data_IF_140403493636
#
_entry.id   IF_140403493636
#
_cell.length_a   1.000
_cell.length_b   1.000
_cell.length_c   1.000
_cell.angle_alpha   90.00
_cell.angle_beta   90.00
_cell.angle_gamma   90.00
#
_symmetry.space_group_name_H-M   'P 1'
#
loop_
_entity.id
_entity.type
_entity.pdbx_description
1 polymer ?
#
# COMPACT_ATOMS: atom_id res chain seq x y z
N UNK A 1 41.71 22.88 21.03
CA UNK A 1 41.21 22.33 20.27
C UNK A 1 40.01 22.78 19.36
N UNK A 2 40.08 23.17 17.74
CA UNK A 2 39.27 24.17 17.11
C UNK A 2 37.99 23.36 17.34
N UNK A 3 37.08 24.66 16.94
CA UNK A 3 35.90 24.80 17.15
C UNK A 3 35.11 23.75 15.95
N UNK A 4 35.67 24.04 15.13
CA UNK A 4 35.27 23.77 13.86
C UNK A 4 35.55 21.79 13.69
N UNK A 5 36.41 21.54 13.74
CA UNK A 5 36.56 19.74 14.30
C UNK A 5 35.70 19.61 14.78
N UNK A 6 35.90 20.01 16.51
CA UNK A 6 34.82 19.65 17.23
C UNK A 6 33.08 19.79 16.70
N UNK A 7 32.76 20.76 15.49
CA UNK A 7 31.41 20.44 15.41
C UNK A 7 31.43 19.49 14.19
N UNK A 8 32.46 19.04 12.90
CA UNK A 8 32.78 18.32 12.41
C UNK A 8 32.53 16.91 12.83
N UNK A 9 33.55 16.86 14.16
CA UNK A 9 33.26 15.13 14.89
C UNK A 9 32.03 14.90 15.70
N UNK A 10 31.04 15.94 16.25
CA UNK A 10 29.85 16.26 16.32
C UNK A 10 28.95 15.11 15.06
N UNK A 11 28.54 16.14 14.15
CA UNK A 11 28.07 16.02 12.98
C UNK A 11 28.25 14.39 12.32
N UNK A 12 29.61 13.84 12.54
CA UNK A 12 29.63 12.98 12.42
C UNK A 12 29.44 11.49 12.60
N UNK A 13 29.27 11.96 14.45
CA UNK A 13 28.88 11.18 15.49
C UNK A 13 27.70 10.64 15.38
N UNK A 14 26.69 12.22 15.24
CA UNK A 14 25.06 11.73 14.79
C UNK A 14 24.73 11.02 13.42
N UNK A 15 25.56 11.28 12.22
CA UNK A 15 25.60 10.59 11.56
C UNK A 15 26.10 8.86 11.36
N UNK A 16 26.69 8.88 11.78
CA UNK A 16 27.39 7.13 12.68
C UNK A 16 26.31 6.81 13.24
N UNK A 17 25.88 7.46 14.40
CA UNK A 17 24.92 6.59 15.44
C UNK A 17 23.84 5.66 14.67
N UNK A 18 23.11 6.56 13.53
CA UNK A 18 21.89 6.22 12.45
C UNK A 18 22.16 4.65 11.92
N UNK A 19 23.79 4.73 11.76
CA UNK A 19 23.96 3.45 10.68
C UNK A 19 23.87 1.82 11.69
N UNK A 20 24.18 2.16 12.83
CA UNK A 20 24.04 0.88 13.82
C UNK A 20 22.39 0.14 13.92
N UNK A 21 22.17 1.66 13.90
CA UNK A 21 20.09 1.49 14.06
C UNK A 21 19.67 0.56 12.73
N UNK A 22 20.28 1.59 11.59
CA UNK A 22 20.02 0.78 10.55
C UNK A 22 20.45 -1.16 10.05
N UNK A 23 21.48 -1.03 10.75
CA UNK A 23 21.91 -2.88 10.50
C UNK A 23 21.36 -3.54 11.38
N UNK A 24 20.72 -2.79 12.76
CA UNK A 24 19.97 -4.16 13.32
C UNK A 24 18.53 -3.94 13.17
N UNK A 25 18.53 -3.12 12.58
CA UNK A 25 16.78 -3.12 11.95
C UNK A 25 16.62 -3.97 10.08
N UNK A 26 17.88 -3.89 9.71
CA UNK A 26 18.28 -4.81 8.64
C UNK A 26 18.52 -6.29 9.06
N UNK A 27 19.35 -6.13 9.85
CA UNK A 27 19.69 -7.67 10.56
C UNK A 27 18.24 -8.79 10.49
N UNK A 28 17.10 -7.85 11.88
CA UNK A 28 16.48 -8.38 11.87
C UNK A 28 15.29 -8.65 11.16
N UNK A 29 15.06 -7.76 9.95
CA UNK A 29 13.92 -7.69 9.29
C UNK A 29 14.19 -9.03 7.78
N UNK A 30 15.46 -9.65 7.98
CA UNK A 30 15.96 -11.18 7.22
C UNK A 30 15.23 -10.74 5.99
N UNK A 31 15.18 -9.31 5.18
CA UNK A 31 14.79 -9.14 4.13
C UNK A 31 15.39 -8.48 3.46
N UNK A 32 16.21 -8.19 2.21
CA UNK A 32 16.83 -7.64 1.22
C UNK A 32 15.89 -6.32 0.63
N UNK A 33 14.72 -6.20 0.66
CA UNK A 33 13.59 -5.15 0.10
C UNK A 33 13.36 -3.87 0.21
N UNK A 34 13.99 -3.61 2.06
CA UNK A 34 13.53 -2.09 2.17
C UNK A 34 14.98 -1.37 1.95
N UNK A 35 15.98 -2.06 1.64
CA UNK A 35 17.58 -1.67 1.38
C UNK A 35 17.96 -1.37 0.39
N UNK A 36 18.45 0.23 -0.31
CA UNK A 36 19.01 0.22 -1.65
C UNK A 36 20.51 -0.09 -1.32
N UNK A 37 21.21 -0.70 -2.02
CA UNK A 37 22.30 -1.17 -1.85
C UNK A 37 23.25 0.35 -2.49
N UNK A 38 22.04 1.08 -3.67
CA UNK A 38 23.11 2.24 -4.51
C UNK A 38 23.07 3.33 -3.12
N UNK A 39 22.26 3.37 -2.43
CA UNK A 39 22.39 4.45 -1.17
C UNK A 39 23.82 4.44 -0.41
N UNK A 40 24.15 2.71 0.10
CA UNK A 40 25.14 2.52 0.83
C UNK A 40 26.13 2.55 0.19
N UNK A 41 26.40 2.37 -1.10
CA UNK A 41 27.71 2.33 -2.18
C UNK A 41 27.81 4.01 -1.91
N UNK A 42 26.62 5.12 -1.91
CA UNK A 42 27.21 6.62 -2.25
C UNK A 42 27.81 6.90 -1.02
N UNK A 43 26.88 6.71 0.20
CA UNK A 43 27.83 7.09 1.06
C UNK A 43 29.08 6.29 1.42
N UNK A 44 29.57 5.06 1.38
CA UNK A 44 30.59 4.59 1.15
C UNK A 44 31.67 5.45 0.40
N UNK A 45 31.19 5.64 -0.40
CA UNK A 45 32.37 6.84 -2.13
C UNK A 45 32.51 8.06 -0.83
N UNK A 46 31.38 8.94 -0.45
CA UNK A 46 31.43 10.05 0.46
C UNK A 46 32.73 10.00 1.85
N UNK A 47 32.70 8.83 2.19
CA UNK A 47 33.56 8.42 3.47
C UNK A 47 34.99 8.28 2.74
N UNK A 48 34.93 7.44 1.95
CA UNK A 48 37.01 7.84 1.22
C UNK A 48 36.61 8.66 0.87
N UNK A 49 36.05 9.12 -0.02
CA UNK A 49 36.08 10.88 -0.68
C UNK A 49 36.64 11.28 0.55
N UNK A 50 36.19 11.69 1.88
CA UNK A 50 36.36 12.41 3.08
C UNK A 50 37.73 12.35 3.64
N UNK A 51 37.66 11.14 3.80
CA UNK A 51 39.28 10.56 4.25
C UNK A 51 40.46 10.62 3.04
N UNK A 52 40.21 10.72 1.74
CA UNK A 52 41.26 11.06 1.27
C UNK A 52 41.60 12.61 1.18
N UNK A 53 40.58 13.30 0.89
CA UNK A 53 40.90 14.82 1.18
C UNK A 53 41.93 15.14 2.33
N UNK A 54 41.57 14.47 3.54
CA UNK A 54 42.12 14.63 5.24
C UNK A 54 43.58 14.07 5.13
N UNK A 55 43.94 13.32 4.28
CA UNK A 55 44.94 12.69 3.81
C UNK A 55 45.36 13.42 2.78
N UNK A 56 45.59 14.71 2.31
CA UNK A 56 45.82 15.32 1.14
C UNK A 56 46.41 16.49 1.78
N UNK A 57 45.49 17.33 2.77
CA UNK A 57 45.44 18.05 3.61
C UNK A 57 46.35 17.85 4.69
N UNK A 58 47.28 16.55 4.79
CA UNK A 58 48.22 16.16 6.45
C UNK A 58 46.88 16.62 7.53
N UNK A 59 45.77 16.78 7.35
CA UNK A 59 44.73 16.81 8.39
C UNK A 59 44.64 15.58 9.38
N UNK A 60 46.02 15.51 10.59
CA UNK A 60 45.58 13.88 11.12
C UNK A 60 45.33 13.84 11.99
N UNK A 61 44.06 14.23 12.24
CA UNK A 61 43.67 14.39 13.87
C UNK A 61 42.52 13.22 14.37
N UNK A 62 41.72 13.43 15.53
CA UNK A 62 41.29 12.47 15.81
C UNK A 62 39.59 12.29 14.87
N UNK A 63 39.21 13.12 14.10
CA UNK A 63 38.35 13.22 13.54
C UNK A 63 38.41 12.56 12.42
N UNK A 64 39.40 12.25 11.69
CA UNK A 64 40.17 10.90 11.15
C UNK A 64 39.86 9.46 11.41
N UNK A 65 40.02 9.27 12.52
CA UNK A 65 39.56 8.32 13.03
C UNK A 65 37.91 7.95 13.60
N UNK A 66 37.02 8.83 13.39
CA UNK A 66 35.73 9.24 13.34
C UNK A 66 35.24 8.48 11.94
N UNK A 67 35.88 8.79 10.78
CA UNK A 67 35.32 8.72 9.23
C UNK A 67 35.84 7.19 8.98
N UNK A 68 36.86 6.63 9.83
CA UNK A 68 37.24 5.20 9.71
C UNK A 68 36.33 4.14 10.35
N UNK A 69 35.84 4.66 11.51
CA UNK A 69 35.21 4.11 11.86
C UNK A 69 33.47 3.85 11.67
N UNK A 70 33.25 5.05 10.75
CA UNK A 70 32.03 5.20 10.44
C UNK A 70 31.81 4.44 8.92
N UNK A 71 33.11 4.21 8.42
CA UNK A 71 33.08 3.47 7.19
C UNK A 71 33.07 2.15 7.29
N UNK A 72 33.57 1.93 8.59
CA UNK A 72 33.61 -0.13 8.98
C UNK A 72 32.19 0.11 9.38
N UNK A 73 31.19 0.58 10.10
CA UNK A 73 29.87 0.61 10.19
C UNK A 73 28.91 0.30 9.07
N UNK A 74 29.26 1.11 8.02
CA UNK A 74 28.61 1.80 6.66
C UNK A 74 28.82 0.41 5.76
N UNK A 75 29.56 -0.31 6.26
CA UNK A 75 30.26 -1.43 5.52
C UNK A 75 29.15 -2.62 5.61
N UNK A 76 29.42 -2.80 6.77
CA UNK A 76 28.55 -3.74 7.76
C UNK A 76 27.17 -3.92 7.19
N UNK A 77 26.64 -3.06 6.81
CA UNK A 77 25.25 -2.51 5.96
C UNK A 77 25.15 -3.54 4.97
N UNK A 78 26.42 -3.38 3.95
CA UNK A 78 26.38 -4.39 3.02
C UNK A 78 26.73 -5.60 2.88
N UNK A 79 27.30 -6.34 3.83
CA UNK A 79 27.52 -7.85 4.55
C UNK A 79 25.75 -8.28 4.53
N UNK A 80 24.86 -7.39 5.42
CA UNK A 80 23.63 -7.78 6.10
C UNK A 80 22.83 -7.59 4.82
N UNK A 81 23.24 -6.74 3.81
CA UNK A 81 22.24 -6.73 2.61
C UNK A 81 22.65 -7.79 1.38
N UNK A 82 24.21 -8.14 1.59
CA UNK A 82 23.91 -9.70 0.82
C UNK A 82 23.61 -10.89 1.34
N UNK A 83 24.13 -11.48 2.52
CA UNK A 83 22.99 -12.14 3.60
C UNK A 83 21.42 -12.00 3.58
N UNK A 84 20.81 -10.80 3.62
CA UNK A 84 19.45 -10.49 2.85
C UNK A 84 18.87 -11.45 1.78
N UNK A 85 19.58 -10.79 0.88
CA UNK A 85 19.42 -10.71 -0.33
C UNK A 85 19.56 -12.55 -0.86
N UNK A 86 20.39 -13.15 0.08
CA UNK A 86 20.46 -14.43 0.19
C UNK A 86 19.39 -15.67 1.08
N UNK A 87 18.75 -14.80 1.74
CA UNK A 87 17.71 -15.24 2.28
C UNK A 87 16.43 -15.24 1.75
N UNK A 88 16.62 -13.89 0.78
CA UNK A 88 15.20 -13.53 0.14
C UNK A 88 15.00 -14.87 -1.45
N UNK A 89 16.37 -14.85 -1.32
CA UNK A 89 16.87 -15.80 -2.88
C UNK A 89 16.39 -17.90 -1.80
N UNK A 90 16.60 -18.19 -0.93
CA UNK A 90 16.28 -19.04 -0.45
C UNK A 90 14.93 -19.25 0.43
N UNK A 91 14.25 -17.61 0.34
CA UNK A 91 13.25 -18.12 0.50
C UNK A 91 12.05 -18.09 -0.73
N UNK A 92 12.48 -18.07 -1.64
CA UNK A 92 11.99 -18.26 -2.68
C UNK A 92 12.31 -19.54 -3.78
N UNK A 93 13.21 -20.16 -3.63
CA UNK A 93 13.64 -21.24 -3.97
C UNK A 93 13.35 -22.60 -2.83
N UNK A 94 12.45 -22.46 -1.52
CA UNK A 94 12.13 -23.08 -0.94
C UNK A 94 10.57 -23.13 -0.59
N UNK A 95 10.05 -22.32 -1.67
CA UNK A 95 8.70 -22.47 -1.95
C UNK A 95 8.15 -23.96 -2.86
N UNK A 96 8.88 -24.69 -3.02
CA UNK A 96 8.68 -26.05 -3.54
C UNK A 96 9.14 -27.31 -2.77
N UNK A 97 9.26 -27.37 -1.58
CA UNK A 97 9.13 -28.63 -0.35
C UNK A 97 9.03 -27.63 1.14
N UNK A 98 7.45 -28.82 1.21
CA UNK A 98 6.95 -29.23 2.78
C UNK A 98 5.55 -28.07 2.31
N UNK A 99 5.03 -28.43 1.69
CA UNK A 99 3.33 -28.37 2.19
C UNK A 99 3.22 -29.56 2.93
N UNK A 100 3.02 -29.67 4.15
CA UNK A 100 3.05 -30.80 5.12
C UNK A 100 1.61 -31.28 4.56
N UNK A 101 1.57 -32.81 4.41
CA UNK A 101 0.17 -33.29 3.68
C UNK A 101 -1.34 -32.91 4.69
N UNK A 102 -1.64 -31.64 4.90
CA UNK A 102 -2.97 -31.34 5.21
C UNK A 102 -3.45 -31.55 4.01
N UNK A 103 -4.67 -33.15 4.84
CA UNK A 103 -5.58 -33.78 3.47
C UNK A 103 -5.69 -32.86 2.34
N UNK A 104 -5.22 -33.46 1.42
CA UNK A 104 -5.46 -32.96 -0.15
C UNK A 104 -7.36 -32.81 -0.06
N UNK A 105 -8.30 -33.17 0.77
CA UNK A 105 -9.72 -33.28 0.54
C UNK A 105 -10.10 -32.50 1.24
N UNK A 106 -9.54 -31.70 2.12
CA UNK A 106 -9.97 -30.08 2.62
C UNK A 106 -9.26 -29.21 2.17
N UNK A 107 -8.32 -29.20 1.56
CA UNK A 107 -7.85 -27.87 0.56
C UNK A 107 -8.81 -28.00 -0.70
N UNK A 108 -9.21 -29.31 -1.38
CA UNK A 108 -9.92 -29.33 -2.34
C UNK A 108 -11.25 -28.91 -2.25
N UNK A 109 -12.00 -29.30 -0.97
CA UNK A 109 -13.09 -29.09 -0.38
C UNK A 109 -13.28 -27.52 0.19
N UNK A 110 -12.29 -26.71 0.71
CA UNK A 110 -12.16 -25.35 0.34
C UNK A 110 -12.24 -24.81 -0.55
N UNK A 111 -11.14 -25.09 -1.81
CA UNK A 111 -11.34 -25.00 -2.49
C UNK A 111 -12.90 -24.62 -3.52
N UNK A 112 -13.50 -25.78 -3.32
CA UNK A 112 -14.85 -25.84 -4.07
C UNK A 112 -16.02 -25.04 -3.31
N UNK A 113 -15.91 -24.47 -2.45
CA UNK A 113 -16.40 -23.81 -1.34
C UNK A 113 -16.42 -22.49 -1.40
N UNK A 114 -14.39 -22.23 -1.47
CA UNK A 114 -14.49 -20.57 -2.07
C UNK A 114 -14.99 -20.21 -3.81
N UNK A 115 -14.54 -21.31 -4.42
CA UNK A 115 -15.20 -21.78 -6.15
C UNK A 115 -16.32 -21.25 -5.81
N UNK A 116 -17.08 -22.07 -5.47
CA UNK A 116 -18.91 -21.62 -5.23
C UNK A 116 -19.02 -20.50 -5.24
N UNK A 117 -19.09 -20.08 -3.82
CA UNK A 117 -19.19 -18.91 -3.25
C UNK A 117 -18.81 -17.68 -4.19
N UNK A 118 -17.65 -17.26 -5.11
CA UNK A 118 -17.08 -17.10 -5.99
C UNK A 118 -17.84 -16.85 -7.12
N UNK A 119 -18.47 -17.67 -7.70
CA UNK A 119 -19.13 -18.58 -9.01
C UNK A 119 -20.19 -17.67 -8.98
N UNK A 120 -20.97 -17.85 -7.35
CA UNK A 120 -22.72 -17.06 -7.22
C UNK A 120 -22.45 -15.64 -7.32
N UNK A 121 -21.19 -15.43 -6.66
CA UNK A 121 -21.52 -13.39 -6.62
C UNK A 121 -20.95 -13.06 -7.61
N UNK A 122 -20.17 -14.43 -8.26
CA UNK A 122 -19.90 -13.85 -10.01
C UNK A 122 -20.88 -13.73 -11.18
N UNK A 123 -21.91 -14.59 -10.50
CA UNK A 123 -22.92 -14.81 -11.46
C UNK A 123 -24.48 -13.58 -11.39
N UNK A 124 -24.33 -13.72 -9.93
CA UNK A 124 -25.00 -12.45 -9.29
C UNK A 124 -24.28 -11.09 -10.11
N UNK A 125 -23.37 -10.48 -10.18
CA UNK A 125 -22.68 -9.52 -10.68
C UNK A 125 -22.86 -9.60 -12.47
N UNK A 126 -23.07 -10.85 -13.45
CA UNK A 126 -22.61 -11.03 -14.29
C UNK A 126 -24.74 -10.95 -14.95
N UNK A 127 -25.41 -11.04 -14.45
CA UNK A 127 -26.46 -11.34 -14.39
C UNK A 127 -27.47 -9.99 -14.22
N UNK A 128 -27.00 -9.13 -13.06
CA UNK A 128 -27.12 -8.02 -12.71
C UNK A 128 -26.91 -6.86 -13.79
N UNK A 129 -25.88 -7.12 -14.58
CA UNK A 129 -25.64 -6.16 -15.60
C UNK A 129 -25.70 -6.38 -17.19
N UNK A 130 -27.14 -6.81 -17.24
CA UNK A 130 -27.27 -6.67 -19.01
C UNK A 130 -27.48 -5.36 -19.31
N UNK A 131 -26.61 -5.32 -19.83
CA UNK A 131 -25.98 -4.07 -21.24
C UNK A 131 -25.95 -2.36 -21.28
N UNK A 132 -24.58 -2.39 -20.11
CA UNK A 132 -24.24 -1.50 -20.23
C UNK A 132 -22.80 -1.38 -20.81
N UNK A 133 -22.36 -0.73 -21.94
CA UNK A 133 -21.03 -0.89 -22.34
C UNK A 133 -20.21 0.14 -22.08
N UNK A 134 -19.52 -1.00 -20.69
CA UNK A 134 -18.44 0.17 -19.81
C UNK A 134 -17.09 0.92 -20.50
N UNK A 135 -17.39 2.07 -20.25
CA UNK A 135 -16.45 2.59 -20.86
C UNK A 135 -14.99 2.35 -20.66
N UNK A 136 -14.05 2.80 -21.19
CA UNK A 136 -12.93 2.72 -20.87
C UNK A 136 -11.90 3.49 -20.48
N UNK A 137 -10.95 4.32 -19.42
CA UNK A 137 -10.47 5.17 -18.93
C UNK A 137 -11.39 5.49 -17.67
N UNK A 138 -12.52 4.72 -17.47
CA UNK A 138 -13.31 4.89 -16.13
C UNK A 138 -12.20 4.75 -15.23
N UNK A 139 -12.76 5.57 -13.94
CA UNK A 139 -12.31 4.97 -12.14
C UNK A 139 -13.14 4.09 -11.60
N UNK A 140 -12.14 3.18 -10.81
CA UNK A 140 -13.07 1.96 -10.14
C UNK A 140 -13.07 2.16 -8.69
N UNK A 141 -14.38 1.75 -8.61
CA UNK A 141 -14.19 1.21 -6.71
C UNK A 141 -14.21 -0.27 -6.75
N UNK A 142 -12.67 -0.46 -6.02
CA UNK A 142 -12.91 -2.19 -6.01
C UNK A 142 -12.12 -2.27 -3.95
N UNK A 143 -12.97 -2.69 -3.93
CA UNK A 143 -13.03 -3.14 -2.18
C UNK A 143 -13.96 -4.14 -1.78
N UNK A 144 -14.50 -4.83 -0.87
CA UNK A 144 -15.19 -5.46 -0.02
C UNK A 144 -16.72 -5.36 0.19
N UNK A 145 -16.95 -5.78 1.63
CA UNK A 145 -18.54 -5.79 1.98
C UNK A 145 -18.76 -4.22 2.49
N UNK A 146 -17.84 -3.77 2.46
CA UNK A 146 -18.36 -2.08 3.34
C UNK A 146 -18.65 -1.21 1.40
N UNK A 147 -18.05 -1.85 0.44
CA UNK A 147 -18.15 -0.57 -0.97
C UNK A 147 -19.36 -0.97 -1.11
N UNK A 148 -19.90 -2.19 -1.62
CA UNK A 148 -20.25 -2.94 -2.72
C UNK A 148 -21.70 -2.55 -2.64
N UNK A 149 -22.23 -1.51 -1.69
CA UNK A 149 -23.51 -1.01 -1.85
C UNK A 149 -23.31 0.50 -1.19
N UNK A 150 -22.17 0.84 -1.88
CA UNK A 150 -22.32 2.12 -2.31
C UNK A 150 -22.46 2.98 -3.43
N UNK A 151 -23.41 3.90 -3.84
CA UNK A 151 -24.32 4.01 -4.99
C UNK A 151 -23.07 4.89 -5.85
N UNK A 152 -22.16 4.54 -6.70
CA UNK A 152 -21.11 5.33 -7.03
C UNK A 152 -21.87 6.10 -7.75
N UNK A 153 -22.92 5.59 -9.09
CA UNK A 153 -23.38 6.23 -9.57
C UNK A 153 -23.89 7.22 -9.70
N UNK A 154 -25.16 7.21 -8.49
CA UNK A 154 -25.68 8.85 -7.88
C UNK A 154 -24.79 9.36 -6.95
N UNK A 155 -23.88 9.51 -6.69
CA UNK A 155 -22.95 9.93 -5.54
C UNK A 155 -22.03 11.08 -7.01
N UNK A 156 -21.48 10.27 -8.48
CA UNK A 156 -21.12 10.19 -9.18
C UNK A 156 -22.31 11.80 -10.06
N UNK A 157 -23.28 11.99 -10.06
CA UNK A 157 -24.00 12.71 -10.16
C UNK A 157 -24.50 14.08 -9.55
N UNK A 158 -24.90 13.70 -8.41
CA UNK A 158 -24.46 14.53 -6.88
C UNK A 158 -23.43 15.27 -6.80
N UNK A 159 -22.46 14.87 -7.06
CA UNK A 159 -21.17 15.52 -6.75
C UNK A 159 -20.31 16.24 -8.31
N UNK A 160 -21.06 15.83 -9.22
CA UNK A 160 -20.69 16.21 -10.68
C UNK A 160 -19.33 15.80 -11.18
N UNK A 161 -19.32 14.25 -10.90
CA UNK A 161 -18.21 13.76 -11.42
C UNK A 161 -17.99 13.97 -13.16
N UNK A 162 -17.03 14.27 -13.40
CA UNK A 162 -16.55 14.38 -14.88
C UNK A 162 -15.82 13.62 -15.77
N UNK A 163 -15.93 12.18 -15.37
CA UNK A 163 -15.73 10.91 -15.43
C UNK A 163 -16.49 9.90 -15.50
N UNK A 164 -15.77 8.35 -15.67
CA UNK A 164 -17.39 7.26 -15.84
C UNK A 164 -16.74 6.79 -14.10
N UNK A 165 -17.66 6.11 -13.42
CA UNK A 165 -17.15 5.25 -12.12
C UNK A 165 -17.70 4.33 -12.28
N UNK A 166 -17.28 2.76 -12.02
CA UNK A 166 -17.83 2.06 -11.47
C UNK A 166 -17.25 1.15 -10.19
N UNK A 167 -18.47 1.14 -9.57
CA UNK A 167 -18.03 -0.01 -8.35
C UNK A 167 -18.08 -1.52 -8.77
N UNK A 168 -16.95 -2.17 -8.81
CA UNK A 168 -16.17 -3.76 -8.82
C UNK A 168 -16.07 -4.49 -7.44
N UNK A 169 -16.64 -3.83 -6.49
CA UNK A 169 -16.55 -4.18 -4.90
C UNK A 169 -16.91 -5.81 -5.20
N UNK A 170 -16.75 -6.77 -3.97
CA UNK A 170 -17.43 -8.07 -3.83
C UNK A 170 -17.29 -8.14 -2.45
N UNK A 171 -18.27 -8.61 -1.66
CA UNK A 171 -18.47 -9.35 -0.93
C UNK A 171 -17.60 -10.46 -0.55
N UNK A 172 -17.08 -10.38 0.96
CA UNK A 172 -16.11 -11.38 1.24
C UNK A 172 -14.76 -11.72 0.49
N UNK A 173 -14.07 -10.78 -0.35
CA UNK A 173 -13.34 -10.86 -1.30
C UNK A 173 -11.40 -11.04 -0.08
N UNK A 174 -11.05 -12.04 -0.81
CA UNK A 174 -9.69 -12.32 -0.43
C UNK A 174 -8.91 -11.09 -1.17
N UNK A 175 -7.40 -10.75 -1.12
CA UNK A 175 -6.19 -10.70 -1.65
C UNK A 175 -6.17 -11.75 -2.79
N UNK A 176 -5.84 -12.49 -2.66
CA UNK A 176 -5.73 -13.73 -3.72
C UNK A 176 -6.57 -14.01 -4.58
N UNK A 177 -8.32 -13.76 -4.09
CA UNK A 177 -9.27 -13.47 -5.06
C UNK A 177 -9.31 -11.89 -5.84
N UNK A 178 -9.37 -11.22 -5.18
CA UNK A 178 -9.21 -9.94 -5.81
C UNK A 178 -8.36 -9.88 -6.94
N UNK A 179 -7.00 -10.40 -6.87
CA UNK A 179 -6.02 -10.74 -7.98
C UNK A 179 -6.42 -11.46 -9.18
N UNK A 180 -7.43 -12.51 -8.86
CA UNK A 180 -7.91 -13.13 -10.26
C UNK A 180 -9.07 -12.50 -10.49
N UNK A 181 -9.72 -11.79 -10.04
CA UNK A 181 -10.81 -10.62 -10.24
C UNK A 181 -10.79 -9.79 -10.95
N UNK A 182 -9.43 -8.94 -10.63
CA UNK A 182 -9.16 -8.02 -11.49
C UNK A 182 -8.60 -8.24 -12.74
N UNK A 183 -7.81 -9.69 -12.98
CA UNK A 183 -7.54 -9.79 -14.21
C UNK A 183 -8.45 -10.33 -15.16
N UNK A 184 -9.70 -10.82 -14.42
CA UNK A 184 -10.54 -11.33 -15.47
C UNK A 184 -11.64 -10.37 -16.14
N UNK A 185 -12.08 -9.27 -14.74
CA UNK A 185 -13.00 -8.70 -14.64
C UNK A 185 -12.68 -6.55 -15.11
N UNK A 186 -11.79 -6.53 -14.67
CA UNK A 186 -11.57 -5.06 -14.06
C UNK A 186 -9.87 -4.79 -15.44
N UNK A 187 -9.12 -5.82 -15.97
CA UNK A 187 -8.35 -5.34 -16.32
C UNK A 187 -9.01 -5.04 -18.07
N UNK A 188 -9.69 -5.69 -18.60
CA UNK A 188 -9.71 -5.07 -19.80
C UNK A 188 -10.64 -3.32 -20.16
N UNK A 189 -10.85 -3.14 -18.70
CA UNK A 189 -11.69 -1.52 -18.61
C UNK A 189 -10.81 -0.97 -18.84
N UNK A 190 -9.09 -0.99 -19.02
CA UNK A 190 -8.26 -0.44 -18.61
C UNK A 190 -8.19 1.27 -18.03
N UNK A 191 -8.48 0.71 -16.25
CA UNK A 191 -8.96 1.73 -15.85
C UNK A 191 -8.08 2.97 -15.56
N UNK A 192 -8.23 4.15 -15.41
CA UNK A 192 -7.96 5.43 -15.59
C UNK A 192 -7.54 5.79 -14.13
N UNK A 193 -7.98 5.26 -13.39
CA UNK A 193 -8.00 5.40 -11.89
C UNK A 193 -8.61 4.45 -10.73
N UNK A 194 -7.84 3.71 -10.02
CA UNK A 194 -8.76 2.88 -9.17
C UNK A 194 -8.56 2.81 -7.18
N UNK A 195 -9.50 2.82 -7.39
CA UNK A 195 -9.72 3.23 -5.36
C UNK A 195 -9.79 1.65 -4.41
N UNK A 196 -9.02 1.04 -4.08
CA UNK A 196 -8.74 -0.26 -3.84
C UNK A 196 -9.06 0.12 -2.06
N UNK A 197 -10.34 -1.04 -1.33
CA UNK A 197 -10.69 -0.85 0.02
C UNK A 197 -10.35 -2.70 -0.05
N UNK A 198 -9.14 -3.19 0.45
CA UNK A 198 -8.93 -4.76 0.39
C UNK A 198 -8.13 -5.30 1.54
N UNK A 199 -7.99 -6.70 1.97
CA UNK A 199 -7.82 -6.80 3.31
C UNK A 199 -8.31 -7.12 4.36
N UNK A 200 -9.63 -6.34 4.55
CA UNK A 200 -10.56 -7.07 5.45
C UNK A 200 -10.69 -8.17 6.33
N UNK A 201 -10.73 -9.07 4.78
CA UNK A 201 -10.85 -10.44 5.03
C UNK A 201 -9.50 -11.17 5.08
N UNK A 202 -8.36 -10.94 4.97
CA UNK A 202 -7.26 -11.73 5.18
C UNK A 202 -6.41 -11.37 6.52
N UNK A 203 -6.74 -11.10 7.42
CA UNK A 203 -6.39 -10.80 9.31
C UNK A 203 -5.55 -12.32 9.54
N UNK A 204 -6.38 -13.26 8.66
CA UNK A 204 -5.77 -14.64 9.44
C UNK A 204 -4.38 -15.35 8.45
N UNK A 205 -4.13 -14.43 7.00
CA UNK A 205 -2.99 -14.45 5.77
C UNK A 205 -2.13 -13.35 6.55
N UNK A 206 -2.16 -12.47 7.41
CA UNK A 206 -1.66 -11.80 7.71
C UNK A 206 -0.72 -11.83 8.73
N UNK A 207 -1.46 -12.63 9.86
CA UNK A 207 -1.39 -13.17 11.05
C UNK A 207 0.08 -14.44 10.63
N UNK A 208 -0.43 -15.16 9.68
CA UNK A 208 0.30 -16.51 9.81
C UNK A 208 2.04 -15.92 8.52
N UNK A 209 1.73 -15.15 7.61
CA UNK A 209 2.40 -14.85 6.42
C UNK A 209 2.20 -13.10 5.94
N UNK A 210 2.26 -12.26 6.62
CA UNK A 210 2.86 -10.93 6.82
C UNK A 210 3.60 -10.85 5.07
N UNK A 211 4.81 -11.21 4.88
CA UNK A 211 4.93 -11.36 3.58
C UNK A 211 4.54 -11.40 2.49
N UNK A 212 3.39 -12.76 2.20
CA UNK A 212 2.28 -12.92 1.69
C UNK A 212 1.55 -12.42 1.47
N UNK A 213 0.62 -11.66 2.45
CA UNK A 213 0.09 -10.50 2.69
C UNK A 213 0.38 -9.19 1.41
N UNK A 214 1.64 -8.41 2.23
CA UNK A 214 1.73 -7.48 1.00
C UNK A 214 2.57 -7.82 -0.42
N UNK A 215 2.89 -9.60 -0.39
CA UNK A 215 2.96 -9.46 -1.97
C UNK A 215 1.76 -9.75 -2.73
N UNK A 216 0.95 -10.23 -2.01
CA UNK A 216 -0.26 -9.93 -3.09
C UNK A 216 -0.71 -8.54 -3.31
N UNK A 217 -0.83 -7.76 -2.10
CA UNK A 217 -0.77 -6.30 -2.62
C UNK A 217 -0.13 -5.88 -3.24
N UNK A 218 1.58 -5.86 -3.79
CA UNK A 218 2.14 -5.60 -4.69
C UNK A 218 1.83 -6.17 -5.95
N UNK A 219 1.70 -7.63 -6.27
CA UNK A 219 1.46 -8.24 -7.23
C UNK A 219 0.03 -7.50 -7.61
N UNK A 220 -0.87 -7.21 -7.37
CA UNK A 220 -2.10 -6.61 -7.59
C UNK A 220 -1.72 -4.96 -8.30
N UNK A 221 -1.57 -4.61 -8.03
CA UNK A 221 -0.53 -3.34 -8.35
C UNK A 221 0.12 -3.20 -9.62
N UNK A 222 1.39 -4.80 -9.61
CA UNK A 222 1.76 -4.59 -11.04
C UNK A 222 1.07 -5.03 -12.09
N UNK A 223 0.29 -5.73 -11.76
CA UNK A 223 -1.17 -5.93 -12.74
C UNK A 223 -1.56 -4.70 -13.43
N UNK A 224 -2.30 -3.66 -12.44
CA UNK A 224 -3.04 -2.47 -12.37
C UNK A 224 -2.41 -1.74 -13.74
N UNK A 225 -1.23 -1.73 -13.11
CA UNK A 225 0.38 -1.14 -13.50
C UNK A 225 0.56 -1.41 -15.26
N UNK A 226 0.93 -2.78 -15.11
CA UNK A 226 0.51 -3.41 -16.48
C UNK A 226 -0.34 -3.38 -17.61
N UNK A 227 -1.46 -2.70 -17.07
CA UNK A 227 -2.65 -2.67 -17.90
C UNK A 227 -2.72 -1.77 -18.50
N UNK A 228 -2.32 -0.76 -17.34
CA UNK A 228 -2.43 1.63 -17.45
C UNK A 228 -1.14 1.78 -16.75
N UNK A 229 0.20 1.75 -17.40
CA UNK A 229 1.27 2.14 -15.90
C UNK A 229 1.06 3.55 -15.64
N UNK A 230 0.08 4.86 -16.15
CA UNK A 230 -0.27 5.82 -15.86
C UNK A 230 -1.64 5.94 -14.43
N UNK A 231 -2.55 4.48 -14.39
CA UNK A 231 -3.40 4.09 -13.53
C UNK A 231 -3.24 5.19 -12.28
N UNK A 232 -3.96 6.07 -11.87
CA UNK A 232 -3.87 6.54 -10.70
C UNK A 232 -4.14 5.44 -9.38
N UNK A 233 -3.65 5.49 -8.38
CA UNK A 233 -3.97 4.47 -7.73
C UNK A 233 -4.11 4.75 -5.85
N UNK A 234 -5.07 4.75 -5.46
CA UNK A 234 -5.65 4.84 -4.00
C UNK A 234 -5.96 3.59 -3.13
N UNK A 235 -5.19 3.49 -2.01
CA UNK A 235 -4.97 2.82 -1.14
C UNK A 235 -6.02 3.13 -0.12
N UNK A 236 -7.31 2.60 0.42
CA UNK A 236 -7.81 2.79 1.71
C UNK A 236 -7.71 1.94 2.66
N UNK A 237 -7.22 2.03 4.13
CA UNK A 237 -7.01 1.70 5.06
C UNK A 237 -8.24 0.65 5.39
N UNK A 238 -7.73 -0.38 6.23
CA UNK A 238 -9.21 -1.27 6.58
C UNK A 238 -9.86 -0.55 7.95
N UNK A 239 -11.01 -0.44 8.07
CA UNK A 239 -11.75 -0.17 8.86
C UNK A 239 -11.35 -0.53 10.27
N UNK A 240 -10.90 0.19 11.04
CA UNK A 240 -10.75 -0.19 12.49
C UNK A 240 -10.78 0.81 14.01
N UNK A 241 -12.62 0.71 13.97
CA UNK A 241 -13.21 1.68 14.94
C UNK A 241 -12.80 1.75 16.45
N UNK A 242 -12.48 0.21 16.91
CA UNK A 242 -12.25 -0.64 18.09
C UNK A 242 -10.73 -0.31 18.55
N UNK A 243 -10.00 0.29 17.54
CA UNK A 243 -8.56 0.40 17.78
C UNK A 243 -7.65 -0.75 17.85
N UNK A 244 -8.47 -1.98 16.77
CA UNK A 244 -7.40 -3.59 16.75
C UNK A 244 -6.01 -3.14 16.42
N UNK A 245 -5.24 -3.61 17.49
CA UNK A 245 -3.75 -3.32 17.43
C UNK A 245 -3.40 -4.21 15.97
N UNK A 246 -3.60 -5.44 15.67
CA UNK A 246 -3.68 -6.00 14.45
C UNK A 246 -4.10 -5.27 13.25
N UNK A 247 -5.21 -4.91 13.07
CA UNK A 247 -5.68 -4.05 11.94
C UNK A 247 -5.37 -2.83 11.63
N UNK A 248 -4.46 -2.48 13.10
CA UNK A 248 -3.49 -1.42 12.82
C UNK A 248 -2.14 -1.05 12.16
N UNK A 249 -1.54 -2.51 12.57
CA UNK A 249 -0.20 -3.50 11.85
C UNK A 249 -0.49 -3.52 10.40
N UNK A 250 -1.82 -4.24 10.17
CA UNK A 250 -1.97 -4.53 8.54
C UNK A 250 -1.91 -2.85 7.82
N UNK A 251 -3.21 -2.16 8.24
CA UNK A 251 -2.94 -0.20 7.66
C UNK A 251 -1.56 0.17 7.97
N UNK A 252 -0.73 0.40 8.83
CA UNK A 252 1.03 0.40 8.24
C UNK A 252 1.26 -0.53 6.87
N UNK A 253 1.42 -1.55 6.99
CA UNK A 253 1.47 -2.32 5.63
C UNK A 253 1.38 -1.56 4.27
N UNK A 254 -0.21 -1.81 4.48
CA UNK A 254 -1.07 -0.89 3.63
C UNK A 254 -0.14 0.56 2.98
N UNK A 255 -0.24 1.05 4.16
CA UNK A 255 0.06 2.29 3.84
C UNK A 255 2.00 2.17 3.20
N UNK A 256 2.60 1.66 3.80
CA UNK A 256 3.95 1.34 3.53
C UNK A 256 4.04 0.35 1.66
N UNK A 257 3.59 0.46 1.46
CA UNK A 257 2.74 -0.39 0.26
C UNK A 257 2.47 1.14 -0.49
N UNK A 258 1.79 1.51 -0.02
CA UNK A 258 1.04 3.00 -0.55
C UNK A 258 2.48 3.98 -1.34
N UNK A 259 3.31 4.35 -0.19
CA UNK A 259 4.65 4.86 -0.06
C UNK A 259 5.32 4.59 -0.87
N UNK A 260 5.59 2.92 -1.45
CA UNK A 260 6.83 2.45 -2.33
C UNK A 260 5.96 2.73 -3.51
N UNK A 261 5.05 2.67 -3.78
CA UNK A 261 4.26 2.25 -5.41
C UNK A 261 4.20 3.55 -5.60
N UNK A 262 4.08 4.69 -5.02
CA UNK A 262 3.32 6.01 -4.94
C UNK A 262 2.13 5.94 -5.45
N UNK A 263 1.25 5.27 -4.48
CA UNK A 263 -0.31 5.63 -4.43
C UNK A 263 -0.77 6.50 -3.38
N UNK A 264 -2.20 6.72 -3.59
CA UNK A 264 -2.64 7.76 -2.45
C UNK A 264 -3.11 7.02 -1.38
N UNK A 265 -2.44 6.64 0.13
CA UNK A 265 -2.95 6.18 0.78
C UNK A 265 -4.09 7.38 1.74
N UNK A 266 -5.32 6.61 1.99
CA UNK A 266 -6.30 7.14 2.55
C UNK A 266 -6.81 6.28 3.86
N UNK A 267 -6.69 7.27 5.38
CA UNK A 267 -7.29 6.31 6.43
C UNK A 267 -8.35 6.87 6.66
N UNK A 268 -8.95 5.55 6.91
CA UNK A 268 -10.73 5.51 7.12
C UNK A 268 -10.80 5.83 8.97
N UNK A 269 -9.88 6.38 9.93
CA UNK A 269 -9.60 6.39 11.38
C UNK A 269 -10.05 8.45 10.97
N UNK A 270 -10.12 8.87 9.86
CA UNK A 270 -9.93 10.31 9.55
C UNK A 270 -11.51 11.02 9.17
N UNK A 271 -12.03 9.32 8.91
CA UNK A 271 -13.31 9.63 7.86
C UNK A 271 -14.49 10.59 8.91
N UNK A 272 -14.29 10.77 9.73
CA UNK A 272 -15.53 11.89 10.85
C UNK A 272 -14.90 12.73 10.79
N UNK A 273 -13.93 13.55 10.29
CA UNK A 273 -13.35 14.86 9.90
C UNK A 273 -13.73 15.20 8.58
N UNK A 274 -14.03 14.05 7.57
CA UNK A 274 -14.44 14.75 6.15
C UNK A 274 -16.06 15.60 5.95
N UNK A 275 -15.70 16.67 5.35
CA UNK A 275 -16.72 17.70 4.63
C UNK A 275 -17.11 17.31 3.81
N UNK A 276 -18.08 16.50 2.92
CA UNK A 276 -18.53 16.11 1.61
C UNK A 276 -19.25 17.24 1.13
N UNK A 277 -19.83 18.05 2.31
CA UNK A 277 -20.27 19.51 1.62
C UNK A 277 -19.31 20.61 0.89
N UNK A 278 -18.25 20.80 1.53
CA UNK A 278 -17.40 21.58 1.66
C UNK A 278 -16.65 21.65 -0.14
N UNK A 279 -15.99 19.82 -0.48
CA UNK A 279 -16.32 19.39 -1.62
C UNK A 279 -17.34 19.64 -2.66
N UNK A 280 -17.99 19.70 -2.64
CA UNK A 280 -19.57 19.95 -3.27
C UNK A 280 -19.60 20.95 -3.37
N UNK A 281 -19.21 22.17 -2.71
CA UNK A 281 -19.01 23.62 -2.63
C UNK A 281 -17.50 24.30 -3.87
N UNK A 282 -16.66 23.43 -3.53
CA UNK A 282 -15.45 23.77 -4.15
C UNK A 282 -15.75 23.73 -5.55
N UNK A 283 -16.83 22.02 -6.34
CA UNK A 283 -16.27 21.81 -7.09
C UNK A 283 -17.43 22.67 -8.04
N UNK A 284 -18.58 22.97 -7.50
CA UNK A 284 -19.89 23.96 -7.83
C UNK A 284 -19.01 25.36 -8.84
N UNK A 285 -17.71 26.01 -7.14
CA UNK A 285 -17.29 27.13 -7.53
C UNK A 285 -16.50 26.85 -8.79
N UNK A 286 -15.19 25.67 -9.12
CA UNK A 286 -14.95 25.68 -10.01
C UNK A 286 -15.72 25.13 -11.14
N UNK A 287 -16.59 24.17 -11.32
CA UNK A 287 -17.79 24.32 -12.75
C UNK A 287 -18.02 25.87 -13.12
N UNK A 288 -18.32 26.72 -12.19
CA UNK A 288 -19.07 28.16 -12.53
C UNK A 288 -17.93 28.55 -13.26
N UNK A 289 -16.93 28.38 -12.91
CA UNK A 289 -14.87 29.64 -13.31
C UNK A 289 -14.63 29.01 -14.60
N UNK A 290 -15.39 27.82 -15.43
CA UNK A 290 -14.96 26.96 -16.24
C UNK A 290 -13.88 25.89 -16.34
N UNK A 291 -13.47 25.84 -14.95
CA UNK A 291 -12.47 25.18 -14.80
C UNK A 291 -12.64 23.41 -15.01
N UNK A 292 -11.63 22.75 -15.85
CA UNK A 292 -11.80 21.11 -15.69
C UNK A 292 -10.93 20.68 -14.56
N UNK A 293 -11.64 20.51 -13.34
CA UNK A 293 -11.56 19.91 -11.98
C UNK A 293 -11.15 18.07 -12.47
N UNK A 294 -10.39 17.98 -12.60
CA UNK A 294 -9.92 16.46 -12.34
C UNK A 294 -9.87 16.20 -11.26
N UNK A 295 -11.01 15.81 -10.45
CA UNK A 295 -11.22 15.49 -9.09
C UNK A 295 -10.03 14.37 -8.70
N UNK A 296 -9.03 14.77 -7.38
CA UNK A 296 -7.96 13.37 -6.96
C UNK A 296 -8.80 12.69 -6.65
N UNK A 297 -8.29 11.06 -6.62
CA UNK A 297 -9.06 10.21 -6.18
C UNK A 297 -9.39 10.03 -4.28
N UNK A 298 -8.61 10.68 -4.07
CA UNK A 298 -9.05 11.24 -2.35
C UNK A 298 -9.97 11.58 -2.04
N UNK A 299 -10.28 13.09 -3.19
CA UNK A 299 -11.68 13.79 -2.75
C UNK A 299 -12.90 12.62 -3.28
N UNK A 300 -12.39 12.22 -4.27
CA UNK A 300 -13.86 10.86 -4.59
C UNK A 300 -14.20 9.95 -3.64
N UNK A 301 -12.54 9.70 -2.89
CA UNK A 301 -12.88 8.28 -1.97
C UNK A 301 -13.52 9.00 -0.55
N UNK A 302 -13.04 9.90 -0.31
CA UNK A 302 -13.79 10.64 0.76
C UNK A 302 -15.06 11.02 1.06
N UNK A 303 -15.87 11.24 0.11
CA UNK A 303 -17.16 11.53 -0.76
C UNK A 303 -17.89 9.97 -0.35
N UNK A 304 -17.64 8.81 -1.10
CA UNK A 304 -17.78 7.74 -0.67
C UNK A 304 -18.02 6.90 0.32
N UNK A 305 -16.95 7.39 1.12
CA UNK A 305 -16.86 6.66 2.73
C UNK A 305 -17.78 7.28 3.50
N UNK A 306 -17.90 8.78 3.45
CA UNK A 306 -18.52 9.50 4.08
C UNK A 306 -20.20 9.38 4.10
N UNK A 307 -20.44 8.62 3.09
CA UNK A 307 -21.85 8.07 2.89
C UNK A 307 -21.65 6.49 3.13
N UNK A 308 -20.54 5.42 3.02
CA UNK A 308 -21.08 4.95 3.75
C UNK A 308 -21.22 4.54 5.11
N UNK A 309 -20.44 5.44 5.84
CA UNK A 309 -20.68 5.69 7.16
C UNK A 309 -21.59 6.33 7.69
N UNK A 310 -22.27 7.43 6.62
CA UNK A 310 -23.70 8.15 7.07
C UNK A 310 -24.67 6.79 7.03
N UNK A 311 -24.67 6.12 6.27
CA UNK A 311 -25.88 5.15 5.97
C UNK A 311 -25.67 4.14 6.95
N UNK A 312 -24.48 3.57 7.30
CA UNK A 312 -24.32 2.56 8.65
C UNK A 312 -24.87 3.37 9.92
N UNK A 313 -24.50 4.97 10.25
CA UNK A 313 -25.11 5.17 11.43
C UNK A 313 -26.37 5.66 11.45
N UNK A 314 -27.71 5.22 10.30
CA UNK A 314 -28.84 5.71 10.05
C UNK A 314 -29.32 4.15 10.51
N UNK A 315 -28.84 3.30 9.44
CA UNK A 315 -29.68 1.72 9.49
C UNK A 315 -29.24 1.06 11.48
N UNK A 316 -28.41 1.57 12.27
CA UNK A 316 -27.88 1.42 13.38
C UNK A 316 -28.70 1.95 14.23
N UNK A 317 -29.54 2.99 14.11
CA UNK A 317 -30.71 3.71 15.03
C UNK A 317 -32.10 3.53 14.72
N UNK A 318 -32.10 3.29 13.28
CA UNK A 318 -33.56 2.31 13.26
C UNK A 318 -33.64 0.93 13.83
N UNK A 319 -32.80 0.21 13.97
CA UNK A 319 -32.49 -1.22 14.59
C UNK A 319 -32.61 -0.97 16.22
N UNK A 320 -32.24 0.24 16.46
CA UNK A 320 -32.46 0.28 18.23
C UNK A 320 -33.80 0.89 18.28
N UNK A 321 -34.93 1.37 17.75
CA UNK A 321 -36.24 2.11 17.71
C UNK A 321 -37.49 0.95 17.64
N UNK A 322 -36.90 -0.34 17.01
CA UNK A 322 -37.81 -1.36 16.58
C UNK A 322 -37.79 -2.65 17.39
#
# INVERSE_FOLDING_TARGET
MNLAHLLEAGMLVCFGFSWPLNVVKAYRAKTARGTSLAFIILIITGYIAGISAKIINNQLNYVLGVYFLNLAIVSANVFVYIRNKRLDKKSSGNKNIKIKKLEIKDIERAKEEIKLNYTNSLDELINGEKSFVENKNAVILFGGSLDKNIPVADLSREYNFNFDIYNKSCENITLPAALEYFKKNIAKMIPEGIIIHLGENDISLFQNDSAAFDNYYLTLLDEIKAVNKDCRIALISIYNPAGNKKLALMNAHINAIAQTEKAVFINLENAKLWNPEATKAANEFAYAMGLKIRKPLRDVAEIFYSYAFHSMNVNAKETLVG
#
